data_IF_560675737369
#
_entry.id   IF_560675737369
#
_cell.length_a   1.000
_cell.length_b   1.000
_cell.length_c   1.000
_cell.angle_alpha   90.00
_cell.angle_beta   90.00
_cell.angle_gamma   90.00
#
_symmetry.space_group_name_H-M   'P 1'
#
loop_
_entity.id
_entity.type
_entity.pdbx_description
1 polymer ?
#
# COMPACT_ATOMS: atom_id res chain seq x y z
N UNK A 1 -45.07 16.12 -8.60
CA UNK A 1 -43.97 17.02 -7.81
C UNK A 1 -42.96 16.25 -7.45
N UNK A 2 -41.62 16.29 -7.77
CA UNK A 2 -40.78 15.46 -7.06
C UNK A 2 -39.93 16.06 -6.51
N UNK A 3 -39.37 15.23 -5.51
CA UNK A 3 -37.64 15.27 -4.94
C UNK A 3 -38.07 14.78 -3.50
N UNK A 4 -36.86 14.25 -3.16
CA UNK A 4 -35.48 13.33 -3.50
C UNK A 4 -35.11 12.17 -3.11
N UNK A 5 -34.87 11.08 -3.34
CA UNK A 5 -33.71 9.90 -2.62
C UNK A 5 -32.56 10.75 -1.96
N UNK A 6 -32.54 10.59 -1.08
CA UNK A 6 -31.48 10.81 0.05
C UNK A 6 -30.56 9.69 0.24
N UNK A 7 -29.89 8.96 -0.59
CA UNK A 7 -28.76 8.22 -0.12
C UNK A 7 -27.76 9.19 0.61
N UNK A 8 -28.05 9.67 1.54
CA UNK A 8 -26.42 9.70 2.75
C UNK A 8 -25.57 8.75 2.81
N UNK A 9 -25.22 8.36 1.04
CA UNK A 9 -23.97 7.68 1.08
C UNK A 9 -23.03 8.34 1.31
N UNK A 10 -22.44 8.78 2.76
CA UNK A 10 -21.26 9.13 3.32
C UNK A 10 -20.27 8.07 3.15
N UNK A 11 -19.71 7.84 2.11
CA UNK A 11 -18.64 7.30 1.93
C UNK A 11 -17.70 7.25 3.23
N UNK A 12 -17.66 6.09 4.15
CA UNK A 12 -16.56 6.22 5.25
C UNK A 12 -15.48 7.28 5.23
N UNK A 13 -15.26 7.99 5.71
CA UNK A 13 -14.10 8.91 5.23
C UNK A 13 -12.72 7.82 4.86
N UNK A 14 -12.22 7.57 3.63
CA UNK A 14 -11.15 7.28 3.19
C UNK A 14 -9.93 7.62 4.09
N UNK A 15 -9.70 6.54 5.49
CA UNK A 15 -8.74 7.29 6.30
C UNK A 15 -7.49 7.08 6.04
N UNK A 16 -7.11 8.05 5.58
CA UNK A 16 -5.44 8.24 4.73
C UNK A 16 -4.76 7.81 5.87
N UNK A 17 -4.11 6.72 5.72
CA UNK A 17 -3.09 5.99 6.46
C UNK A 17 -2.34 6.63 7.19
N UNK A 18 -2.29 6.84 8.75
CA UNK A 18 -1.36 8.26 9.35
C UNK A 18 0.11 7.05 8.69
N UNK A 19 0.66 8.76 8.57
CA UNK A 19 2.18 8.18 8.48
C UNK A 19 3.34 7.16 9.42
N UNK A 20 3.18 5.98 9.26
CA UNK A 20 3.48 4.83 10.61
C UNK A 20 3.15 3.94 10.33
N UNK A 21 1.58 3.38 9.98
CA UNK A 21 0.97 2.37 10.17
C UNK A 21 1.08 1.71 8.35
N UNK A 22 2.13 0.59 8.78
CA UNK A 22 1.92 -0.35 7.45
C UNK A 22 0.56 -1.13 7.44
N UNK A 23 -0.45 -0.99 6.29
CA UNK A 23 -1.96 -1.11 6.13
C UNK A 23 -1.56 -2.68 6.06
N UNK A 24 -3.13 -3.57 7.07
CA UNK A 24 -2.79 -4.96 7.00
C UNK A 24 -2.80 -5.67 5.35
N UNK A 25 -2.94 -5.14 4.52
CA UNK A 25 -2.78 -5.30 2.59
C UNK A 25 -1.36 -5.53 2.28
N UNK A 26 -0.56 -4.52 2.63
CA UNK A 26 0.97 -3.92 2.59
C UNK A 26 1.76 -5.64 3.86
N UNK A 27 0.83 -5.71 4.81
CA UNK A 27 1.64 -6.82 5.74
C UNK A 27 1.48 -8.41 4.92
N UNK A 28 0.28 -8.39 4.57
CA UNK A 28 0.02 -9.94 3.56
C UNK A 28 1.19 -10.11 2.22
N UNK A 29 1.19 -8.64 1.80
CA UNK A 29 1.81 -8.60 0.37
C UNK A 29 3.91 -9.57 1.17
N UNK A 30 4.21 -8.82 2.44
CA UNK A 30 5.21 -9.04 2.36
C UNK A 30 5.62 -10.58 3.05
N UNK A 31 4.36 -11.75 2.95
CA UNK A 31 4.66 -12.87 2.81
C UNK A 31 4.75 -13.33 1.87
N UNK A 32 4.26 -12.96 0.64
CA UNK A 32 4.51 -13.55 -0.47
C UNK A 32 6.14 -13.93 -1.23
N UNK A 33 6.53 -14.77 -0.94
CA UNK A 33 8.16 -14.97 -1.18
C UNK A 33 8.43 -15.04 -2.88
N UNK A 34 7.37 -15.56 -3.35
CA UNK A 34 7.77 -15.89 -5.28
C UNK A 34 7.39 -14.66 -5.57
N UNK A 35 7.22 -13.78 -5.63
CA UNK A 35 6.97 -12.80 -6.24
C UNK A 35 7.60 -11.61 -5.89
N UNK A 36 8.17 -10.35 -6.80
CA UNK A 36 8.75 -9.35 -6.28
C UNK A 36 7.86 -8.17 -6.28
N UNK A 37 7.76 -7.37 -5.05
CA UNK A 37 6.55 -6.23 -5.22
C UNK A 37 7.45 -4.63 -4.55
N UNK A 38 7.14 -3.64 -5.44
CA UNK A 38 7.62 -2.48 -4.73
C UNK A 38 6.31 -1.62 -4.52
N UNK A 39 6.25 -0.96 -3.64
CA UNK A 39 5.25 0.48 -3.68
C UNK A 39 6.29 1.88 -4.06
N UNK A 40 5.60 2.56 -4.49
CA UNK A 40 6.34 3.90 -4.83
C UNK A 40 5.91 4.83 -4.49
N UNK A 41 6.42 5.98 -3.96
CA UNK A 41 5.27 7.18 -3.18
C UNK A 41 5.20 8.25 -5.11
N UNK A 42 4.43 9.54 -4.53
CA UNK A 42 4.26 10.00 -5.67
C UNK A 42 5.56 10.92 -6.73
N UNK A 43 6.88 10.90 -6.18
CA UNK A 43 8.00 11.07 -6.58
C UNK A 43 9.31 10.40 -7.34
N UNK A 44 8.42 8.78 -7.23
CA UNK A 44 8.55 7.71 -7.40
C UNK A 44 10.05 6.88 -6.70
N UNK A 45 10.06 6.98 -5.45
CA UNK A 45 11.13 6.60 -4.36
C UNK A 45 9.77 5.14 -3.74
N UNK A 46 11.10 4.14 -3.75
CA UNK A 46 10.08 2.64 -3.17
C UNK A 46 10.36 3.50 -1.20
N UNK A 47 8.84 3.25 -0.87
CA UNK A 47 8.45 2.74 0.37
C UNK A 47 8.04 1.80 0.90
N UNK A 48 8.39 1.00 -0.24
CA UNK A 48 7.99 -0.58 0.51
C UNK A 48 8.39 -1.45 -0.71
N UNK A 49 8.63 -3.11 0.04
CA UNK A 49 10.03 -3.85 -0.56
C UNK A 49 9.56 -4.88 0.49
N UNK A 50 8.96 -6.00 -0.34
CA UNK A 50 8.65 -7.24 0.17
C UNK A 50 9.25 -7.97 0.19
N UNK A 51 9.42 -9.47 0.82
CA UNK A 51 10.69 -10.53 0.87
C UNK A 51 10.84 -11.04 0.02
N UNK A 52 9.84 -11.25 -1.58
CA UNK A 52 9.95 -11.83 -2.25
C UNK A 52 11.05 -10.89 -3.76
N UNK A 53 10.85 -9.65 -2.98
CA UNK A 53 11.66 -8.52 -3.84
C UNK A 53 13.31 -8.90 -3.30
N UNK A 54 13.53 -9.11 -2.31
CA UNK A 54 14.71 -9.38 -1.49
C UNK A 54 15.00 -10.77 -2.00
N UNK A 55 14.51 -11.52 -2.30
CA UNK A 55 14.70 -12.62 -2.70
C UNK A 55 15.14 -13.09 -4.45
N UNK A 56 14.67 -12.32 -5.09
CA UNK A 56 14.38 -12.52 -6.39
C UNK A 56 15.48 -11.22 -7.39
N UNK A 57 16.22 -10.24 -6.39
CA UNK A 57 16.68 -9.32 -7.23
C UNK A 57 17.96 -9.31 -6.52
N UNK A 58 17.68 -9.90 -5.46
CA UNK A 58 19.23 -9.46 -4.45
C UNK A 58 19.45 -8.40 -3.72
N UNK A 59 18.59 -7.82 -3.47
CA UNK A 59 18.56 -6.01 -3.11
C UNK A 59 17.85 -6.13 -1.60
N UNK A 60 18.53 -5.98 -1.09
CA UNK A 60 17.49 -5.60 0.93
C UNK A 60 16.98 -4.57 0.90
N UNK A 61 15.75 -4.87 1.38
CA UNK A 61 15.44 -3.38 1.96
C UNK A 61 16.13 -1.93 1.91
N UNK A 62 16.44 -2.63 3.20
CA UNK A 62 17.30 -1.18 3.81
C UNK A 62 18.68 -0.64 2.94
N UNK A 63 18.48 -1.02 1.67
CA UNK A 63 19.36 -0.53 0.54
C UNK A 63 18.61 0.43 -0.48
N UNK A 64 17.19 -0.05 -0.54
CA UNK A 64 16.16 0.45 -1.63
C UNK A 64 14.98 1.58 -1.05
N UNK A 65 14.53 1.30 0.25
CA UNK A 65 13.84 2.27 0.99
C UNK A 65 14.47 3.50 0.89
N UNK A 66 13.73 4.92 0.72
CA UNK A 66 14.28 5.92 0.70
C UNK A 66 13.18 7.02 1.10
#
# INVERSE_FOLDING_TARGET
>A
MQKREQTDSGMPDETIPQAGQTSDAERLVDFVADTAMAVLDEVGRIKSWNVGAERITGWPRLEVLH
#
